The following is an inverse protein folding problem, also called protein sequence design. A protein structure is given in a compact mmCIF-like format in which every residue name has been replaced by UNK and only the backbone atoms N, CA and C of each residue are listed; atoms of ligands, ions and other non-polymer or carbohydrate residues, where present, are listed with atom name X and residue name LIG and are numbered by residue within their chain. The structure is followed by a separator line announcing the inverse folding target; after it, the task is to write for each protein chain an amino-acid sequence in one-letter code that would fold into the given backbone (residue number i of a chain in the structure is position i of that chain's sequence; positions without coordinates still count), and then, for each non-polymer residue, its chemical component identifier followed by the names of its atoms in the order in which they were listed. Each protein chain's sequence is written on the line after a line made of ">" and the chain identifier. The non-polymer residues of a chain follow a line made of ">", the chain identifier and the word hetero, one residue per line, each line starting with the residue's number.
data_IF_513948506487
#
_entry.id   IF_513948506487
#
_cell.length_a   1.000
_cell.length_b   1.000
_cell.length_c   1.000
_cell.angle_alpha   90.00
_cell.angle_beta   90.00
_cell.angle_gamma   90.00
#
_symmetry.space_group_name_H-M   'P 1'
#
loop_
_entity.id
_entity.type
_entity.pdbx_description
1 polymer ?
#
# COMPACT_ATOMS: atom_id res chain seq x y z
N UNK A 1 3.17 -13.52 23.28
CA UNK A 1 4.14 -13.50 22.53
C UNK A 1 5.42 -13.57 22.83
N UNK A 2 6.83 -14.38 22.77
CA UNK A 2 7.56 -13.70 22.85
C UNK A 2 8.36 -12.17 22.89
N UNK A 3 9.29 -12.04 24.16
CA UNK A 3 10.14 -10.63 23.42
C UNK A 3 10.85 -10.49 22.20
N UNK A 4 11.48 -11.69 21.53
CA UNK A 4 12.25 -11.49 20.34
C UNK A 4 11.63 -11.42 19.61
N UNK A 5 9.53 -11.76 19.07
CA UNK A 5 9.11 -11.75 18.06
C UNK A 5 8.38 -10.43 18.08
N UNK A 6 8.54 -9.98 19.73
CA UNK A 6 8.19 -8.45 19.06
C UNK A 6 9.35 -7.47 18.40
N UNK A 7 10.48 -7.79 18.85
CA UNK A 7 11.50 -6.84 18.26
C UNK A 7 11.98 -6.60 16.86
N UNK A 8 11.53 -8.72 16.21
CA UNK A 8 11.58 -8.66 15.44
C UNK A 8 10.55 -7.69 14.52
N UNK A 9 9.39 -8.16 14.38
CA UNK A 9 8.48 -7.34 13.93
C UNK A 9 8.53 -5.87 14.00
N UNK A 10 9.15 -5.02 14.97
CA UNK A 10 9.57 -3.39 15.30
C UNK A 10 10.56 -3.42 13.75
N UNK A 11 11.74 -4.56 14.27
CA UNK A 11 12.71 -3.95 13.10
C UNK A 11 12.17 -4.32 11.78
N UNK A 12 11.34 -4.97 11.40
CA UNK A 12 10.99 -5.30 10.33
C UNK A 12 10.32 -3.94 9.74
N UNK A 13 9.46 -3.54 10.40
CA UNK A 13 8.14 -2.54 10.29
C UNK A 13 9.07 -1.45 9.79
N UNK A 14 10.44 -1.11 11.12
CA UNK A 14 10.93 -0.01 10.87
C UNK A 14 12.35 0.03 9.57
N UNK A 15 12.24 -0.86 9.48
CA UNK A 15 13.39 -1.50 7.97
C UNK A 15 12.51 -1.01 6.62
N UNK A 16 11.36 -1.64 6.81
CA UNK A 16 10.44 -1.17 5.50
C UNK A 16 9.33 0.24 5.55
N UNK A 17 9.41 0.80 6.90
CA UNK A 17 9.05 2.53 6.83
C UNK A 17 10.61 3.31 6.36
N UNK A 18 11.58 3.00 6.91
CA UNK A 18 12.28 3.97 6.76
C UNK A 18 12.75 3.69 5.56
N UNK A 19 13.45 2.46 4.86
CA UNK A 19 14.07 1.67 3.84
C UNK A 19 13.23 2.22 2.37
N UNK A 20 11.46 2.28 2.47
CA UNK A 20 10.98 2.91 1.98
C UNK A 20 11.01 4.22 1.31
N UNK A 21 11.65 5.22 2.55
CA UNK A 21 11.39 6.47 2.53
C UNK A 21 12.46 6.76 2.14
N UNK A 22 14.12 6.04 1.95
CA UNK A 22 15.29 5.88 1.93
C UNK A 22 15.35 5.82 0.26
N UNK A 23 14.86 5.06 0.01
CA UNK A 23 14.36 4.50 -1.59
C UNK A 23 13.73 5.31 -2.36
N UNK A 24 12.71 5.71 -2.14
CA UNK A 24 11.97 6.82 -2.68
C UNK A 24 12.76 8.41 -2.85
N UNK A 25 14.10 9.02 -1.72
CA UNK A 25 15.15 9.30 -2.13
C UNK A 25 15.93 9.41 -2.77
N UNK A 26 16.41 7.99 -2.63
CA UNK A 26 17.27 7.77 -3.84
C UNK A 26 17.02 7.68 -5.29
N UNK A 27 16.01 7.42 -5.51
CA UNK A 27 15.47 7.19 -6.68
C UNK A 27 15.00 8.81 -7.19
N UNK A 28 14.48 9.83 -6.33
CA UNK A 28 14.46 11.36 -6.73
C UNK A 28 15.71 11.65 -6.94
N UNK A 29 17.19 11.69 -6.57
CA UNK A 29 18.39 11.81 -6.88
C UNK A 29 18.88 10.76 -8.01
N UNK A 30 18.08 9.83 -8.85
CA UNK A 30 18.75 9.25 -9.76
C UNK A 30 19.70 8.25 -9.58
N UNK A 31 19.98 8.08 -8.40
CA UNK A 31 21.23 6.86 -8.21
C UNK A 31 20.75 5.92 -8.84
N UNK A 32 19.56 5.50 -9.33
CA UNK A 32 19.33 3.98 -9.76
C UNK A 32 19.42 4.17 -11.29
N UNK A 33 19.60 5.58 -12.03
CA UNK A 33 19.10 5.55 -13.33
C UNK A 33 20.68 5.39 -14.01
N UNK A 34 21.99 5.72 -13.17
CA UNK A 34 23.38 5.47 -13.48
C UNK A 34 23.82 4.18 -13.48
N UNK A 35 23.17 3.07 -12.43
CA UNK A 35 23.25 1.82 -12.06
C UNK A 35 22.47 1.24 -12.77
N UNK A 36 21.88 0.77 -13.63
CA UNK A 36 20.10 0.09 -14.11
C UNK A 36 19.43 1.12 -14.78
N UNK A 37 19.67 1.31 -16.16
CA UNK A 37 18.77 2.51 -17.23
C UNK A 37 17.46 1.61 -16.90
N UNK A 38 17.34 0.20 -17.31
CA UNK A 38 15.93 -0.72 -17.54
C UNK A 38 15.12 -0.04 -16.02
N UNK A 39 15.61 0.19 -15.23
CA UNK A 39 14.88 0.83 -13.77
C UNK A 39 13.94 1.81 -14.04
N UNK A 40 14.18 2.71 -15.26
CA UNK A 40 13.92 4.21 -15.75
C UNK A 40 12.01 3.62 -16.20
N UNK A 41 11.66 2.46 -17.11
CA UNK A 41 10.55 1.62 -17.66
C UNK A 41 9.74 1.80 -16.33
N UNK A 42 10.03 1.38 -15.55
CA UNK A 42 9.20 0.94 -13.98
C UNK A 42 9.28 1.79 -12.81
N UNK A 43 9.87 2.98 -13.22
CA UNK A 43 10.23 4.18 -12.17
C UNK A 43 8.77 4.52 -11.52
N UNK A 44 8.17 4.74 -12.28
CA UNK A 44 6.55 5.53 -11.95
C UNK A 44 6.29 4.28 -10.96
N UNK A 45 5.81 2.99 -10.93
CA UNK A 45 5.59 1.56 -10.13
C UNK A 45 6.22 1.78 -8.81
N UNK A 46 7.53 1.94 -8.75
CA UNK A 46 8.26 1.85 -8.01
C UNK A 46 8.19 2.85 -6.44
N UNK A 47 7.62 4.40 -7.35
CA UNK A 47 7.46 5.41 -6.26
C UNK A 47 6.03 4.96 -6.12
N UNK A 48 5.24 3.97 -6.15
CA UNK A 48 3.76 4.27 -5.81
C UNK A 48 3.81 2.90 -4.76
N UNK A 49 4.63 2.15 -4.90
CA UNK A 49 5.21 0.79 -4.66
C UNK A 49 6.07 1.50 -3.37
N UNK A 50 6.91 2.24 -3.01
CA UNK A 50 7.39 2.93 -1.97
C UNK A 50 6.44 3.27 -0.99
N UNK A 51 5.92 4.43 -1.78
CA UNK A 51 4.65 4.74 -1.19
C UNK A 51 3.41 4.00 -0.41
N UNK A 52 3.50 3.27 -1.03
CA UNK A 52 1.87 2.36 -0.18
C UNK A 52 2.91 0.86 0.62
N UNK A 53 4.27 0.94 0.62
CA UNK A 53 4.65 0.57 1.98
C UNK A 53 5.53 1.19 2.86
N UNK A 54 5.31 2.71 2.52
CA UNK A 54 5.43 3.68 3.75
C UNK A 54 4.15 3.89 4.39
N UNK A 55 2.77 3.86 3.51
CA UNK A 55 1.47 4.08 3.94
C UNK A 55 1.36 2.72 5.57
N UNK A 56 0.97 1.68 4.27
CA UNK A 56 1.01 0.38 5.48
C UNK A 56 1.93 -0.46 6.50
N UNK A 57 3.32 0.17 6.34
CA UNK A 57 4.00 -0.05 7.52
C UNK A 57 3.96 1.02 8.78
N UNK A 58 3.54 2.10 8.26
CA UNK A 58 3.56 3.60 9.29
C UNK A 58 2.02 3.14 9.98
N UNK A 59 1.03 2.34 9.38
CA UNK A 59 -0.19 2.18 10.16
C UNK A 59 0.27 0.73 11.16
N UNK A 60 1.05 -0.14 10.51
CA UNK A 60 1.07 -1.63 11.14
C UNK A 60 2.30 -0.71 12.58
N UNK A 61 3.38 0.15 12.35
CA UNK A 61 3.87 0.73 13.09
C UNK A 61 3.15 1.44 14.32
N UNK A 62 2.54 2.26 14.09
CA UNK A 62 1.05 2.90 15.04
C UNK A 62 0.39 1.74 15.55
N UNK A 63 -0.20 0.31 14.99
CA UNK A 63 -0.81 -0.30 15.56
C UNK A 63 0.45 -1.07 16.71
N UNK A 64 1.17 -1.47 16.22
CA UNK A 64 2.34 -2.18 17.00
C UNK A 64 2.36 -1.47 18.49
N UNK A 65 2.52 0.13 18.38
CA UNK A 65 3.11 0.70 19.36
C UNK A 65 1.73 0.93 20.25
N UNK A 66 0.61 0.96 19.75
CA UNK A 66 -0.41 0.96 20.76
C UNK A 66 -1.07 -0.22 21.23
N UNK A 67 -1.22 -1.28 20.64
CA UNK A 67 -0.76 -2.52 21.37
C UNK A 67 0.04 -2.68 22.63
N UNK A 68 1.59 -2.18 22.20
CA UNK A 68 2.80 -2.68 22.90
C UNK A 68 2.11 -1.22 24.23
N UNK A 69 1.85 -0.28 24.04
CA UNK A 69 1.71 0.70 25.56
C UNK A 69 0.40 0.22 26.16
N UNK A 70 -1.22 -0.62 25.90
CA UNK A 70 -1.96 -0.99 26.60
C UNK A 70 -2.29 -2.32 26.99
N UNK A 71 -1.18 -3.03 26.82
CA UNK A 71 -0.65 -4.46 27.24
C UNK A 71 -1.86 -5.73 26.07
N UNK A 72 -2.33 -5.24 25.35
CA UNK A 72 -3.09 -5.76 24.03
C UNK A 72 -2.76 -6.94 22.98
N UNK A 73 -1.39 -7.74 23.58
CA UNK A 73 -1.08 -8.32 22.80
C UNK A 73 -2.09 -9.69 22.94
N UNK A 74 -2.83 -9.46 22.86
CA UNK A 74 -3.73 -10.70 23.65
C UNK A 74 -4.29 -12.33 22.45
N UNK A 75 -3.21 -12.14 21.36
CA UNK A 75 -3.07 -13.51 20.74
C UNK A 75 -2.51 -13.51 19.54
N UNK A 76 -1.01 -14.75 19.76
CA UNK A 76 -0.36 -14.98 18.74
C UNK A 76 -0.42 -14.91 17.42
N UNK A 77 -1.57 -15.27 17.07
CA UNK A 77 -1.75 -15.47 15.18
C UNK A 77 -2.08 -14.05 14.60
N UNK A 78 -2.12 -12.92 15.21
CA UNK A 78 -2.37 -11.90 15.02
C UNK A 78 -0.56 -11.17 14.14
N UNK A 79 0.62 -12.04 14.81
CA UNK A 79 1.80 -11.37 14.43
C UNK A 79 1.99 -11.96 12.68
N UNK A 80 1.01 -12.26 12.01
CA UNK A 80 0.79 -12.65 10.71
C UNK A 80 0.24 -11.33 10.07
N UNK A 81 -0.43 -10.65 10.29
CA UNK A 81 -0.42 -9.21 9.70
C UNK A 81 0.12 -8.42 9.96
N UNK A 82 0.89 -8.62 10.62
CA UNK A 82 2.20 -7.12 11.03
C UNK A 82 3.33 -7.73 9.44
N UNK A 83 3.64 -8.61 9.42
CA UNK A 83 4.32 -9.12 8.39
C UNK A 83 3.41 -9.30 6.84
N UNK A 84 2.78 -9.39 7.18
CA UNK A 84 1.87 -9.82 5.48
C UNK A 84 1.20 -8.44 4.93
N UNK A 85 0.55 -8.17 5.90
CA UNK A 85 -0.10 -6.36 5.41
C UNK A 85 0.53 -5.47 4.64
N UNK A 86 1.99 -5.01 5.48
CA UNK A 86 2.37 -4.19 4.70
C UNK A 86 2.93 -4.21 3.22
N UNK A 87 2.96 -5.91 3.15
CA UNK A 87 3.45 -6.47 1.70
C UNK A 87 1.93 -6.24 0.48
N UNK A 88 0.77 -6.61 1.05
CA UNK A 88 -0.41 -6.52 0.70
C UNK A 88 -0.58 -4.73 0.29
N UNK A 89 -0.70 -4.24 1.20
CA UNK A 89 -0.59 -2.65 1.26
C UNK A 89 0.19 -2.34 -0.04
N UNK A 90 0.95 -2.78 -0.24
CA UNK A 90 2.27 -2.03 -0.97
C UNK A 90 1.79 -2.28 -2.54
N UNK A 91 1.82 -4.14 -2.99
CA UNK A 91 0.60 -4.43 -4.05
C UNK A 91 -0.44 -3.56 -4.57
N UNK A 92 -1.46 -3.50 -3.53
CA UNK A 92 -2.91 -2.97 -3.50
C UNK A 92 -2.66 -1.71 -4.06
N UNK A 93 -1.20 -0.60 -3.83
CA UNK A 93 -1.44 1.04 -4.07
C UNK A 93 -1.15 1.13 -5.23
N UNK A 94 -0.15 0.18 -6.29
CA UNK A 94 0.23 0.28 -7.21
C UNK A 94 -0.88 -0.33 -7.61
N UNK A 95 -1.60 -1.42 -8.04
CA UNK A 95 -2.80 -1.63 -8.57
C UNK A 95 -3.85 -0.11 -8.26
N UNK A 96 -4.39 0.10 -7.31
CA UNK A 96 -5.06 1.25 -6.88
C UNK A 96 -4.70 2.53 -7.89
N UNK A 97 -3.52 3.08 -7.88
CA UNK A 97 -3.33 3.65 -8.83
C UNK A 97 -3.81 3.53 -10.93
N UNK A 98 -3.26 2.45 -10.72
CA UNK A 98 -3.41 1.71 -12.14
C UNK A 98 -5.01 1.70 -12.49
N UNK A 99 -5.63 1.22 -11.69
CA UNK A 99 -7.16 1.08 -11.81
C UNK A 99 -7.76 2.53 -11.92
N UNK A 100 -7.25 3.68 -11.36
CA UNK A 100 -7.64 5.53 -11.36
C UNK A 100 -7.49 5.91 -12.64
N UNK A 101 -6.10 5.46 -13.10
CA UNK A 101 -5.37 5.82 -14.39
C UNK A 101 -6.27 5.12 -15.76
N UNK A 102 -6.65 4.12 -15.41
CA UNK A 102 -7.48 3.55 -16.52
C UNK A 102 -8.80 3.81 -16.68
N UNK A 103 -9.15 4.65 -15.92
CA UNK A 103 -10.79 5.27 -15.46
C UNK A 103 -11.87 4.27 -14.66
N UNK A 104 -11.01 3.05 -14.40
CA UNK A 104 -12.20 2.05 -13.62
C UNK A 104 -12.68 2.68 -12.18
N UNK A 105 -11.84 3.39 -11.71
CA UNK A 105 -12.19 4.28 -10.28
C UNK A 105 -12.09 5.39 -10.68
N UNK A 106 -13.34 6.34 -10.42
CA UNK A 106 -12.87 7.68 -10.66
C UNK A 106 -12.83 8.60 -9.37
N UNK A 107 -11.23 9.05 -9.73
CA UNK A 107 -10.78 9.91 -8.73
C UNK A 107 -9.39 10.63 -10.13
N UNK A 108 -9.99 12.37 -9.77
CA UNK A 108 -9.58 12.99 -10.56
C UNK A 108 -8.40 13.46 -10.14
N UNK A 109 -7.09 13.64 -10.78
CA UNK A 109 -5.95 13.96 -10.42
C UNK A 109 -5.57 15.66 -10.67
N UNK A 110 -5.76 16.20 -9.95
CA UNK A 110 -5.23 17.65 -10.27
C UNK A 110 -4.35 18.21 -11.35
N UNK A 111 -5.09 18.43 -12.40
CA UNK A 111 -3.87 18.71 -13.76
C UNK A 111 -2.80 19.38 -13.31
N UNK A 112 -2.38 20.53 -12.14
CA UNK A 112 -1.60 21.43 -12.15
C UNK A 112 -0.69 21.57 -11.26
N UNK A 113 0.46 19.83 -11.03
CA UNK A 113 1.01 20.14 -9.93
C UNK A 113 2.18 18.98 -10.91
N UNK A 114 3.25 19.83 -11.15
CA UNK A 114 4.38 19.28 -11.98
C UNK A 114 5.19 17.45 -11.58
N UNK A 115 4.91 16.65 -11.66
CA UNK A 115 4.90 15.37 -11.53
C UNK A 115 3.87 14.41 -10.58
N UNK A 116 3.98 13.12 -10.40
CA UNK A 116 2.98 12.34 -9.64
C UNK A 116 2.88 12.37 -8.31
N UNK A 117 2.80 13.37 -8.24
CA UNK A 117 2.49 13.87 -6.57
C UNK A 117 1.01 13.24 -6.01
N UNK A 118 0.41 13.33 -6.36
CA UNK A 118 -1.16 13.46 -6.08
C UNK A 118 -1.52 11.65 -6.35
N UNK A 119 -0.96 10.72 -7.30
CA UNK A 119 -1.00 9.63 -7.70
C UNK A 119 0.16 8.53 -6.35
N UNK A 120 1.21 9.26 -6.20
CA UNK A 120 1.95 8.82 -5.05
C UNK A 120 1.29 9.27 -3.49
N UNK A 121 0.51 10.23 -3.54
CA UNK A 121 -0.26 10.62 -2.28
C UNK A 121 -1.40 9.36 -2.33
N UNK A 122 -2.20 9.05 -3.33
CA UNK A 122 -2.61 8.14 -3.11
C UNK A 122 -2.50 6.93 -3.22
N UNK A 123 -1.45 6.32 -3.34
CA UNK A 123 -0.31 5.32 -3.00
C UNK A 123 -0.22 5.32 -1.54
N UNK A 124 -0.16 6.23 -1.34
CA UNK A 124 0.10 6.09 0.29
C UNK A 124 -0.65 5.89 1.19
N UNK A 125 -1.89 6.62 0.65
CA UNK A 125 -3.20 6.01 1.38
C UNK A 125 -3.87 5.10 1.40
N UNK A 126 -3.43 4.42 -0.13
CA UNK A 126 -4.39 3.55 -0.12
C UNK A 126 -3.29 2.09 1.05
N UNK A 127 -1.93 2.26 1.18
CA UNK A 127 -1.01 1.45 1.93
C UNK A 127 -1.47 1.43 3.00
N UNK A 128 -1.82 3.25 3.83
CA UNK A 128 -2.14 3.35 5.09
C UNK A 128 -3.62 3.31 4.89
N UNK A 129 -4.47 2.97 4.32
CA UNK A 129 -5.92 3.07 4.66
C UNK A 129 -6.29 1.20 4.05
N UNK A 130 -5.45 0.18 3.71
CA UNK A 130 -5.40 -1.33 2.34
C UNK A 130 -6.65 -1.85 3.22
N UNK A 131 -6.97 -2.06 4.05
CA UNK A 131 -8.57 -2.63 4.79
C UNK A 131 -9.65 -2.01 4.30
N UNK A 132 -9.95 -0.82 4.19
CA UNK A 132 -10.85 0.58 3.59
C UNK A 132 -10.90 0.13 2.13
N UNK A 133 -9.84 0.18 1.49
CA UNK A 133 -9.70 0.50 0.23
C UNK A 133 -10.40 -1.16 -0.41
N UNK A 134 -9.13 -2.07 0.51
CA UNK A 134 -9.80 -4.10 0.24
C UNK A 134 -11.37 -4.10 0.06
N UNK A 135 -12.12 -3.40 1.09
CA UNK A 135 -13.52 -3.77 1.15
C UNK A 135 -14.04 -3.04 0.00
N UNK A 136 -14.06 -1.84 -0.42
CA UNK A 136 -14.64 -0.98 -1.55
C UNK A 136 -13.84 -1.61 -2.84
N UNK A 137 -12.86 -2.18 -3.09
CA UNK A 137 -12.43 -3.14 -3.81
C UNK A 137 -13.19 -4.03 -4.27
N UNK A 138 -13.43 -5.00 -3.09
CA UNK A 138 -14.95 -5.86 -3.10
C UNK A 138 -16.10 -5.72 -3.11
N UNK A 139 -16.53 -4.93 -2.52
CA UNK A 139 -18.00 -4.04 -3.13
C UNK A 139 -18.18 -3.80 -4.91
N UNK A 140 -16.99 -3.15 -5.40
CA UNK A 140 -16.99 -2.88 -6.63
C UNK A 140 -17.07 -3.73 -7.77
N UNK A 141 -16.23 -4.96 -7.71
CA UNK A 141 -15.60 -5.82 -7.57
C UNK A 141 -17.23 -7.05 -8.03
N UNK A 142 -17.41 -7.48 -6.67
CA UNK A 142 -19.17 -8.08 -6.85
C UNK A 142 -20.17 -7.22 -7.70
N UNK A 143 -20.08 -5.86 -7.40
CA UNK A 143 -21.51 -5.24 -8.26
C UNK A 143 -21.29 -5.04 -9.82
N UNK A 144 -20.05 -5.70 -10.41
CA UNK A 144 -19.54 -5.68 -11.48
C UNK A 144 -19.92 -7.19 -12.11
N UNK A 145 -19.54 -7.81 -11.61
CA UNK A 145 -19.84 -9.52 -12.04
C UNK A 145 -20.79 -10.03 -11.41
N UNK A 146 -21.65 -9.30 -10.76
CA UNK A 146 -23.43 -9.86 -10.32
C UNK A 146 -24.53 -9.11 -11.41
N UNK A 147 -23.57 -8.09 -11.98
CA UNK A 147 -24.59 -7.65 -13.25
C UNK A 147 -25.40 -8.73 -14.16
N UNK A 148 -24.48 -9.77 -14.55
CA UNK A 148 -24.78 -10.51 -15.61
C UNK A 148 -25.84 -11.59 -14.73
N UNK A 149 -26.22 -11.26 -13.24
CA UNK A 149 -27.09 -12.21 -12.90
C UNK A 149 -28.38 -11.71 -12.90
N UNK A 150 -28.59 -10.46 -13.03
CA UNK A 150 -29.60 -9.37 -13.11
C UNK A 150 -30.25 -9.78 -14.30
N UNK A 151 -29.83 -9.34 -15.19
CA UNK A 151 -29.96 -9.86 -17.07
C UNK A 151 -30.65 -10.77 -17.26
N UNK A 152 -30.43 -12.18 -16.64
CA UNK A 152 -31.30 -13.43 -16.39
C UNK A 152 -32.52 -13.58 -15.70
N UNK A 153 -33.13 -12.56 -15.79
CA UNK A 153 -34.01 -12.54 -14.18
C UNK A 153 -35.47 -11.36 -15.02
N UNK A 154 -35.19 -11.14 -15.80
CA UNK A 154 -35.78 -10.09 -16.79
C UNK A 154 -36.09 -10.95 -18.29
N UNK A 155 -36.23 -12.31 -18.32
CA UNK A 155 -36.81 -12.96 -19.65
C UNK A 155 -37.62 -13.78 -19.05
#
# INVERSE_FOLDING_TARGET
>A
MKRWVKILILAYLSLLFFGSFLAVGAMWIGVFEETYPKLSEIERFLYYFFAGSIGGSLRHLYMFCSHYMNDEFIDPRHWIMYIFFPLFATGTAVIAVNLIQSGILMIDFADNIDGPYAQVSVAFFVGFGFNRFLNKLNEISTGMFDMKKQEKKQD
#
